data_IF_160142161715
#
_entry.id   IF_160142161715
#
_cell.length_a   1.000
_cell.length_b   1.000
_cell.length_c   1.000
_cell.angle_alpha   90.00
_cell.angle_beta   90.00
_cell.angle_gamma   90.00
#
_symmetry.space_group_name_H-M   'P 1'
#
loop_
_entity.id
_entity.type
_entity.pdbx_description
1 polymer ?
#
# COMPACT_ATOMS: atom_id res chain seq x y z
N UNK A 1 21.56 -45.17 38.25
CA UNK A 1 21.12 -45.03 37.85
C UNK A 1 21.10 -44.14 37.54
N UNK A 2 20.64 -43.72 37.23
CA UNK A 2 20.87 -42.38 36.41
C UNK A 2 20.17 -41.85 36.01
N UNK A 3 20.23 -41.46 35.88
CA UNK A 3 19.85 -40.53 35.06
C UNK A 3 19.82 -39.46 34.60
N UNK A 4 20.00 -39.02 34.31
CA UNK A 4 19.43 -38.49 33.49
C UNK A 4 18.88 -37.64 33.00
N UNK A 5 18.89 -37.16 33.00
CA UNK A 5 18.86 -36.24 32.58
C UNK A 5 18.50 -35.79 31.42
N UNK A 6 18.20 -35.18 31.34
CA UNK A 6 17.94 -34.15 30.58
C UNK A 6 17.84 -33.59 29.83
N UNK A 7 17.89 -33.42 30.25
CA UNK A 7 17.62 -32.66 29.36
C UNK A 7 17.40 -31.41 28.66
N UNK A 8 17.05 -31.29 29.02
CA UNK A 8 16.53 -30.40 28.24
C UNK A 8 16.82 -29.86 27.56
N UNK A 9 16.70 -29.50 26.89
CA UNK A 9 15.88 -28.59 26.18
C UNK A 9 15.67 -27.75 26.27
N UNK A 10 15.55 -27.30 25.52
CA UNK A 10 15.34 -26.70 25.15
C UNK A 10 14.78 -26.20 24.32
N UNK A 11 15.44 -25.89 24.24
CA UNK A 11 14.28 -24.89 23.09
C UNK A 11 13.85 -24.29 23.05
N UNK A 12 14.24 -23.83 22.63
CA UNK A 12 14.08 -23.06 21.97
C UNK A 12 13.62 -22.11 21.51
N UNK A 13 13.53 -22.09 21.13
CA UNK A 13 12.72 -21.69 20.29
C UNK A 13 13.25 -20.41 19.94
N UNK A 14 12.95 -20.02 19.57
CA UNK A 14 12.86 -19.30 19.06
C UNK A 14 12.44 -19.20 18.57
N UNK A 15 11.86 -18.61 18.32
CA UNK A 15 11.41 -17.52 17.44
C UNK A 15 11.50 -17.21 16.76
N UNK A 16 11.10 -16.94 16.38
CA UNK A 16 11.11 -16.68 15.46
C UNK A 16 10.19 -15.63 14.96
N UNK A 17 10.17 -14.60 14.91
CA UNK A 17 9.69 -13.89 14.36
C UNK A 17 9.24 -13.32 13.24
N UNK A 18 8.98 -13.96 12.99
CA UNK A 18 8.20 -13.43 12.27
C UNK A 18 8.43 -11.86 11.90
N UNK A 19 8.73 -11.56 11.48
CA UNK A 19 8.84 -10.77 10.32
C UNK A 19 7.71 -10.41 10.50
N UNK A 20 7.32 -9.82 10.94
CA UNK A 20 6.14 -8.30 10.58
C UNK A 20 6.77 -7.90 9.26
N UNK A 21 6.29 -7.42 8.60
CA UNK A 21 7.18 -6.95 7.74
C UNK A 21 6.84 -5.57 8.07
N UNK A 22 7.40 -4.24 7.99
CA UNK A 22 6.95 -2.81 8.88
C UNK A 22 7.07 -2.48 7.74
N UNK A 23 6.74 -2.71 6.55
CA UNK A 23 6.45 -1.99 5.14
C UNK A 23 5.08 -2.15 4.79
N UNK A 24 5.35 -1.45 3.44
CA UNK A 24 3.80 -1.30 2.90
C UNK A 24 3.67 -2.60 2.49
N UNK A 25 3.15 -2.99 2.19
CA UNK A 25 2.53 -4.62 1.47
C UNK A 25 1.27 -4.62 0.18
N UNK A 26 0.70 -5.66 -0.10
CA UNK A 26 0.13 -5.28 -1.19
C UNK A 26 -1.68 -4.41 -1.34
N UNK A 27 -1.96 -3.95 -1.32
CA UNK A 27 -3.30 -3.11 -0.75
C UNK A 27 -4.73 -2.86 -2.37
N UNK A 28 -5.17 -2.88 -1.67
CA UNK A 28 -6.36 -2.32 -2.79
C UNK A 28 -6.65 -0.76 -3.12
N UNK A 29 -6.72 -0.18 -4.31
CA UNK A 29 -7.03 0.83 -4.63
C UNK A 29 -8.88 1.04 -4.55
N UNK A 30 -9.53 2.06 -4.44
CA UNK A 30 -10.95 2.49 -4.51
C UNK A 30 -11.21 3.51 -5.50
N UNK A 31 -11.65 3.25 -6.31
CA UNK A 31 -11.72 4.46 -7.32
C UNK A 31 -12.71 5.16 -7.08
N UNK A 32 -12.52 5.97 -6.09
CA UNK A 32 -13.47 7.69 -6.27
C UNK A 32 -13.55 9.03 -6.55
N UNK A 33 -13.01 8.94 -8.30
CA UNK A 33 -12.26 10.38 -8.43
C UNK A 33 -13.63 10.81 -9.26
N UNK A 34 -14.27 9.74 -9.78
CA UNK A 34 -15.73 9.83 -10.47
C UNK A 34 -15.09 10.23 -11.76
N UNK A 35 -13.40 9.71 -12.39
CA UNK A 35 -13.25 9.15 -13.64
C UNK A 35 -12.14 7.71 -13.76
N UNK A 36 -12.78 7.37 -14.89
CA UNK A 36 -11.74 6.02 -14.91
C UNK A 36 -9.90 6.55 -14.83
N UNK A 37 -9.26 5.38 -14.08
CA UNK A 37 -8.23 5.90 -14.42
C UNK A 37 -7.41 4.86 -15.29
N UNK A 38 -6.22 6.15 -16.12
CA UNK A 38 -5.84 5.13 -17.22
C UNK A 38 -4.38 4.54 -16.69
N UNK A 39 -3.67 5.57 -15.88
CA UNK A 39 -2.48 5.16 -15.12
C UNK A 39 -2.10 5.27 -13.90
N UNK A 40 -1.66 4.59 -13.10
CA UNK A 40 -1.09 4.45 -11.60
C UNK A 40 0.06 5.09 -11.78
N UNK A 41 1.09 5.68 -10.69
CA UNK A 41 2.25 5.75 -10.27
C UNK A 41 2.36 5.65 -8.91
N UNK A 42 3.29 5.49 -8.32
CA UNK A 42 3.40 6.02 -6.84
C UNK A 42 5.55 6.34 -6.49
N UNK A 43 5.79 6.79 -5.54
CA UNK A 43 6.60 7.59 -4.76
C UNK A 43 6.72 7.38 -3.83
N UNK A 44 8.08 7.60 -3.24
CA UNK A 44 7.86 7.57 -1.36
C UNK A 44 7.57 9.02 -1.35
N UNK A 45 7.35 8.96 -0.42
CA UNK A 45 6.87 10.49 0.11
C UNK A 45 8.15 11.43 -0.18
N UNK A 46 8.37 12.62 -0.52
CA UNK A 46 9.59 13.57 -0.68
C UNK A 46 10.48 13.00 -1.44
N UNK A 47 10.68 12.14 -2.72
CA UNK A 47 11.55 11.46 -3.51
C UNK A 47 10.70 11.91 -4.57
N UNK A 48 11.73 11.66 -6.09
CA UNK A 48 11.09 11.83 -6.87
C UNK A 48 11.01 11.04 -7.81
N UNK A 49 11.45 10.16 -7.57
CA UNK A 49 11.23 8.56 -8.10
C UNK A 49 9.79 8.01 -8.30
N UNK A 50 8.89 8.43 -9.48
CA UNK A 50 8.08 7.51 -9.45
C UNK A 50 8.26 6.06 -10.20
N UNK A 51 7.61 5.44 -9.91
CA UNK A 51 7.39 4.03 -10.48
C UNK A 51 6.04 3.78 -11.02
N UNK A 52 5.43 3.39 -11.81
CA UNK A 52 4.07 2.34 -12.31
C UNK A 52 3.56 1.70 -11.41
N UNK A 53 2.47 1.61 -11.20
CA UNK A 53 1.84 0.84 -10.53
C UNK A 53 1.01 -0.05 -11.91
N UNK A 54 0.85 -1.79 -11.29
CA UNK A 54 -0.19 -2.00 -12.26
C UNK A 54 -1.50 -2.23 -11.90
N UNK A 55 -2.66 -1.86 -12.49
CA UNK A 55 -4.05 -1.78 -11.96
C UNK A 55 -4.44 -0.37 -12.55
N UNK A 56 -5.48 -0.36 -12.94
CA UNK A 56 -5.95 1.12 -13.11
C UNK A 56 -7.58 0.74 -13.19
N UNK A 57 -8.22 0.66 -12.08
CA UNK A 57 -9.75 0.62 -11.66
C UNK A 57 -10.27 1.58 -12.86
N UNK A 58 -11.61 1.16 -12.82
CA UNK A 58 -12.43 2.18 -13.55
C UNK A 58 -13.26 3.18 -12.47
N UNK A 59 -13.54 3.94 -13.16
CA UNK A 59 -14.80 4.42 -11.75
C UNK A 59 -15.49 3.72 -11.69
N UNK A 60 -15.67 4.32 -9.31
CA UNK A 60 -16.19 3.56 -8.58
C UNK A 60 -15.83 1.91 -8.81
N UNK A 61 -14.94 1.66 -9.01
CA UNK A 61 -14.48 0.48 -9.15
C UNK A 61 -12.81 0.16 -7.97
N UNK A 62 -13.31 -1.01 -7.74
CA UNK A 62 -11.45 -1.55 -6.60
C UNK A 62 -10.80 -2.44 -7.24
N UNK A 63 -9.52 -2.07 -7.03
CA UNK A 63 -8.58 -3.45 -7.67
C UNK A 63 -7.56 -3.67 -6.92
N UNK A 64 -6.79 -4.64 -6.65
CA UNK A 64 -5.79 -4.79 -6.12
C UNK A 64 -4.38 -4.20 -6.61
N UNK A 65 -3.56 -3.89 -5.65
CA UNK A 65 -2.02 -3.45 -6.26
C UNK A 65 -1.31 -3.90 -5.47
N UNK A 66 -0.31 -4.41 -5.99
CA UNK A 66 0.98 -5.41 -6.01
C UNK A 66 2.26 -4.60 -5.68
N UNK A 67 2.51 -4.21 -4.56
CA UNK A 67 3.33 -3.43 -4.18
C UNK A 67 4.11 -3.07 -2.76
N UNK A 68 5.62 -3.48 -2.97
CA UNK A 68 5.95 -4.07 -1.53
C UNK A 68 7.29 -2.77 -1.14
N UNK A 69 7.17 -2.31 -0.08
CA UNK A 69 8.40 -1.25 0.33
C UNK A 69 8.25 -1.43 1.72
N UNK A 70 10.10 -0.68 1.66
CA UNK A 70 9.80 -1.05 3.66
C UNK A 70 9.49 0.25 4.23
N UNK A 71 9.18 1.04 3.48
CA UNK A 71 8.75 2.49 3.56
C UNK A 71 7.01 2.49 3.83
N UNK A 72 6.95 3.38 4.75
CA UNK A 72 4.88 3.41 4.78
C UNK A 72 4.36 4.75 3.93
N UNK A 73 4.99 6.23 3.82
CA UNK A 73 4.70 7.12 3.22
C UNK A 73 4.50 7.24 2.16
N UNK A 74 3.87 7.28 1.29
CA UNK A 74 3.54 7.71 -0.26
C UNK A 74 2.92 8.62 -0.88
N UNK A 75 3.20 8.87 -2.20
CA UNK A 75 2.49 9.92 -3.00
C UNK A 75 1.90 9.10 -3.69
N UNK A 76 0.55 9.26 -4.05
CA UNK A 76 0.14 8.13 -5.39
C UNK A 76 -0.08 9.40 -6.48
N UNK A 77 0.16 8.90 -7.47
CA UNK A 77 -0.49 9.93 -8.76
C UNK A 77 -0.94 8.99 -9.74
N UNK A 78 -2.86 9.68 -10.14
CA UNK A 78 -2.92 8.91 -11.32
C UNK A 78 -3.52 9.88 -12.50
N UNK A 79 -3.48 9.50 -13.83
CA UNK A 79 -3.75 9.84 -14.89
C UNK A 79 -5.37 9.41 -15.04
N UNK A 80 -5.96 10.25 -14.60
CA UNK A 80 -8.05 9.82 -15.37
C UNK A 80 -7.89 10.14 -16.64
N UNK A 81 -9.28 9.48 -17.14
CA UNK A 81 -9.82 9.68 -18.42
C UNK A 81 -9.83 11.03 -18.39
N UNK A 82 -9.46 11.65 -19.77
CA UNK A 82 -9.36 13.27 -20.19
C UNK A 82 -8.65 13.64 -19.87
N UNK A 83 -7.17 12.94 -19.59
CA UNK A 83 -6.05 14.22 -19.25
C UNK A 83 -5.88 14.36 -18.01
N UNK A 84 -6.55 14.33 -17.46
CA UNK A 84 -6.56 15.26 -15.69
C UNK A 84 -5.57 14.48 -15.45
N UNK A 85 -4.89 14.78 -14.19
CA UNK A 85 -3.17 14.52 -13.14
C UNK A 85 -3.72 14.60 -11.94
N UNK A 86 -3.88 13.68 -10.69
CA UNK A 86 -4.49 13.88 -9.81
C UNK A 86 -3.23 13.18 -9.01
N UNK A 87 -2.71 13.73 -7.50
CA UNK A 87 -1.76 13.04 -7.23
C UNK A 87 -2.32 13.76 -5.28
N UNK A 88 -2.54 11.71 -4.16
CA UNK A 88 -2.66 12.06 -3.03
C UNK A 88 -1.05 11.49 -2.33
N UNK A 89 -0.96 12.79 -1.80
CA UNK A 89 0.60 13.05 -0.93
C UNK A 89 0.52 12.73 0.57
N UNK A 90 1.80 11.59 0.83
CA UNK A 90 1.23 11.34 2.43
C UNK A 90 0.48 9.88 2.57
N UNK A 91 0.32 9.63 1.45
CA UNK A 91 -0.48 8.19 1.86
C UNK A 91 0.41 7.01 2.37
N UNK A 92 -0.46 6.52 3.46
CA UNK A 92 0.35 5.75 4.51
C UNK A 92 -0.39 3.76 4.21
N UNK A 93 0.40 3.37 3.63
CA UNK A 93 0.29 2.28 2.97
C UNK A 93 0.62 1.07 4.29
N UNK A 94 1.45 1.51 5.08
CA UNK A 94 1.92 0.50 6.00
C UNK A 94 0.33 -0.28 6.63
N UNK A 95 -0.46 0.22 7.40
CA UNK A 95 -1.41 0.15 7.59
C UNK A 95 -2.83 -0.09 7.71
N UNK A 96 -3.22 0.16 5.89
CA UNK A 96 -4.54 0.12 5.58
C UNK A 96 -4.15 -0.79 4.63
N UNK A 97 -5.01 -1.72 4.21
CA UNK A 97 -5.61 -2.40 2.87
C UNK A 97 -6.21 -1.95 2.10
N UNK A 98 -7.31 -1.58 2.49
CA UNK A 98 -7.67 -0.49 1.05
C UNK A 98 -7.78 1.10 1.25
N UNK A 99 -7.33 1.58 0.16
CA UNK A 99 -6.77 3.08 -0.02
C UNK A 99 -7.94 3.96 -0.68
N UNK A 100 -9.23 4.44 -0.25
CA UNK A 100 -9.93 5.00 -1.14
C UNK A 100 -9.47 6.46 -1.85
N UNK A 101 -8.90 6.50 -3.32
CA UNK A 101 -9.33 7.26 -3.90
C UNK A 101 -10.20 8.11 -3.80
N UNK A 102 -10.13 9.68 -3.67
CA UNK A 102 -11.17 10.83 -3.66
C UNK A 102 -10.64 11.95 -4.54
N UNK A 103 -11.86 12.49 -5.37
CA UNK A 103 -11.31 13.62 -5.94
C UNK A 103 -12.62 14.25 -6.44
N UNK A 104 -13.40 15.50 -6.42
CA UNK A 104 -14.44 16.08 -6.51
C UNK A 104 -13.85 17.08 -7.83
N UNK A 105 -14.98 17.56 -8.85
CA UNK A 105 -14.72 18.37 -9.59
C UNK A 105 -13.68 19.62 -9.66
N UNK A 106 -13.94 20.36 -8.76
CA UNK A 106 -12.83 21.39 -7.94
C UNK A 106 -11.37 21.22 -7.93
N UNK A 107 -11.32 19.80 -8.01
CA UNK A 107 -9.65 19.54 -7.83
C UNK A 107 -9.04 19.14 -6.60
N UNK A 108 -9.96 19.06 -5.39
CA UNK A 108 -9.65 18.96 -4.34
C UNK A 108 -9.61 17.29 -4.26
N UNK A 109 -8.58 16.87 -3.36
CA UNK A 109 -8.37 15.15 -3.43
C UNK A 109 -8.41 14.75 -1.84
N UNK A 110 -8.80 13.55 -1.35
CA UNK A 110 -8.22 13.17 -0.56
C UNK A 110 -8.41 11.66 -0.21
N UNK A 111 -8.13 11.07 0.89
CA UNK A 111 -7.82 9.78 0.80
C UNK A 111 -8.66 9.48 2.29
N UNK A 112 -9.51 8.02 1.88
CA UNK A 112 -9.61 7.41 3.00
C UNK A 112 -9.31 6.24 3.07
N UNK A 113 -9.20 5.60 4.29
CA UNK A 113 -8.38 4.37 4.41
C UNK A 113 -9.35 2.98 4.97
N UNK A 114 -9.19 1.85 5.15
CA UNK A 114 -9.99 0.74 5.57
C UNK A 114 -9.18 -0.06 6.10
#
# INVERSE_FOLDING_TARGET
MPRLCFALAAALLALAPGTASAGASGFVIVNSTGHDITQLAIRRFGTDRWQSLGGAPRAGARGPIKFEDADCAFDIQATLAGGITAVWSGVNLCEAKAVTLNRIDSGAVWVDYD
#
